data_IF_308752703600
#
_entry.id   IF_308752703600
#
_cell.length_a   1.000
_cell.length_b   1.000
_cell.length_c   1.000
_cell.angle_alpha   90.00
_cell.angle_beta   90.00
_cell.angle_gamma   90.00
#
_symmetry.space_group_name_H-M   'P 1'
#
loop_
_entity.id
_entity.type
_entity.pdbx_description
1 polymer ?
#
# COMPACT_ATOMS: atom_id res chain seq x y z
N UNK A 1 53.08 -2.31 12.53
CA UNK A 1 53.09 -1.32 11.42
C UNK A 1 50.65 -1.79 11.40
N UNK A 2 49.95 -1.11 12.39
CA UNK A 2 48.88 -1.39 12.40
C UNK A 2 48.64 0.64 12.74
N UNK A 3 49.22 0.93 13.82
CA UNK A 3 49.36 2.21 14.08
C UNK A 3 49.24 3.68 13.23
N UNK A 4 50.03 3.27 12.02
CA UNK A 4 50.36 3.98 10.95
C UNK A 4 48.90 5.08 10.15
N UNK A 5 48.11 3.16 10.18
CA UNK A 5 46.98 3.70 9.09
C UNK A 5 46.09 4.50 9.86
N UNK A 6 45.82 4.31 10.90
CA UNK A 6 44.65 5.08 11.79
C UNK A 6 44.37 6.51 11.41
N UNK A 7 45.68 7.11 11.46
CA UNK A 7 46.00 8.71 11.46
C UNK A 7 45.70 9.16 10.22
N UNK A 8 45.93 8.79 8.87
CA UNK A 8 44.98 9.26 7.88
C UNK A 8 43.84 9.06 7.07
N UNK A 9 43.01 7.83 7.93
CA UNK A 9 41.50 8.15 8.28
C UNK A 9 40.84 9.59 9.01
N UNK A 10 41.89 10.00 9.73
CA UNK A 10 41.18 11.15 10.67
C UNK A 10 41.22 12.42 9.87
N UNK A 11 42.32 12.63 9.02
CA UNK A 11 42.68 13.79 8.16
C UNK A 11 41.52 14.09 6.84
N UNK A 12 40.95 12.88 6.20
CA UNK A 12 39.79 12.51 5.30
C UNK A 12 38.31 12.42 5.81
N UNK A 13 37.76 12.65 7.16
CA UNK A 13 36.66 13.22 7.44
C UNK A 13 36.02 11.54 7.61
N UNK A 14 36.29 10.78 6.98
CA UNK A 14 36.09 9.21 6.88
C UNK A 14 35.98 8.66 8.41
N UNK A 15 34.73 8.96 9.14
CA UNK A 15 34.62 8.38 10.20
C UNK A 15 33.96 7.00 9.66
N UNK A 16 34.24 5.62 10.43
CA UNK A 16 33.34 4.46 9.86
C UNK A 16 32.33 5.14 11.00
N UNK A 17 31.10 5.18 10.52
CA UNK A 17 29.66 5.37 10.54
C UNK A 17 29.31 3.96 11.68
N UNK A 18 29.78 3.97 12.88
CA UNK A 18 29.04 2.65 13.70
C UNK A 18 27.74 2.68 13.33
N UNK A 19 27.40 1.19 12.69
CA UNK A 19 26.40 0.96 12.34
C UNK A 19 25.70 0.06 13.13
N UNK A 20 25.14 0.83 14.09
CA UNK A 20 24.20 0.01 15.14
C UNK A 20 22.70 -0.20 14.68
N UNK A 21 22.55 -1.53 14.05
CA UNK A 21 21.88 -2.11 13.83
C UNK A 21 21.53 -3.16 14.39
N UNK A 22 20.44 -2.73 15.66
CA UNK A 22 19.29 -3.68 16.36
C UNK A 22 19.35 -4.78 15.99
N UNK A 23 19.48 -5.26 17.25
CA UNK A 23 18.59 -6.56 17.67
C UNK A 23 17.52 -6.63 16.88
N UNK A 24 17.45 -8.60 16.66
CA UNK A 24 16.64 -9.21 16.42
C UNK A 24 15.39 -9.45 15.56
N UNK A 25 15.92 -9.56 14.43
CA UNK A 25 14.55 -10.09 13.59
C UNK A 25 14.04 -11.04 13.44
N UNK A 26 12.58 -10.81 14.67
CA UNK A 26 11.56 -12.09 14.42
C UNK A 26 10.84 -11.97 13.05
N UNK A 27 11.16 -12.96 12.58
CA UNK A 27 10.63 -13.33 10.96
C UNK A 27 9.63 -12.61 10.43
N UNK A 28 9.97 -11.58 9.51
CA UNK A 28 9.60 -10.21 8.79
C UNK A 28 8.17 -10.31 8.30
N UNK A 29 8.51 -11.71 7.22
CA UNK A 29 7.41 -12.02 6.87
C UNK A 29 6.05 -12.28 7.87
N UNK A 30 6.17 -12.81 9.15
CA UNK A 30 5.17 -13.49 9.37
C UNK A 30 3.87 -12.12 10.39
N UNK A 31 4.85 -10.73 10.47
CA UNK A 31 4.50 -9.67 11.23
C UNK A 31 3.48 -9.04 9.85
N UNK A 32 4.43 -8.87 8.47
CA UNK A 32 3.78 -8.21 7.11
C UNK A 32 2.25 -9.05 6.87
N UNK A 33 2.48 -10.66 7.24
CA UNK A 33 1.58 -11.76 6.98
C UNK A 33 0.09 -10.81 7.63
N UNK A 34 0.26 -10.69 9.07
CA UNK A 34 -0.79 -10.44 10.01
C UNK A 34 -1.14 -8.90 9.67
N UNK A 35 -0.49 -8.49 9.06
CA UNK A 35 -0.77 -6.87 8.84
C UNK A 35 -1.45 -6.88 7.73
N UNK A 36 -1.63 -7.82 7.17
CA UNK A 36 -1.83 -8.04 5.27
C UNK A 36 -3.36 -8.50 5.42
N UNK A 37 -3.24 -9.33 6.60
CA UNK A 37 -4.80 -10.23 7.01
C UNK A 37 -5.60 -9.26 7.64
N UNK A 38 -4.96 -8.32 8.86
CA UNK A 38 -5.95 -7.41 9.50
C UNK A 38 -6.29 -6.46 8.36
N UNK A 39 -5.95 -5.87 7.39
CA UNK A 39 -5.93 -4.76 6.65
C UNK A 39 -6.82 -5.50 5.45
N UNK A 40 -7.18 -6.75 5.18
CA UNK A 40 -7.78 -7.10 4.44
C UNK A 40 -7.23 -7.36 3.01
N UNK A 41 -5.71 -7.25 2.85
CA UNK A 41 -5.31 -7.44 1.75
C UNK A 41 -4.74 -8.87 1.53
N UNK A 42 -4.40 -9.66 2.17
CA UNK A 42 -4.70 -10.87 2.31
C UNK A 42 -5.32 -11.61 2.22
N UNK A 43 -6.22 -13.05 2.31
CA UNK A 43 -6.87 -13.83 3.03
C UNK A 43 -6.31 -15.41 3.22
N UNK A 44 -5.81 -15.47 4.22
CA UNK A 44 -4.99 -17.14 4.47
C UNK A 44 -6.68 -18.27 4.47
N UNK A 45 -6.74 -18.49 3.40
CA UNK A 45 -7.89 -19.14 2.90
C UNK A 45 -8.07 -20.89 3.73
N UNK A 46 -6.44 -20.95 3.90
CA UNK A 46 -6.59 -22.41 4.52
C UNK A 46 -5.15 -22.36 5.44
N UNK A 47 -5.10 -23.24 6.60
CA UNK A 47 -3.74 -23.34 7.56
C UNK A 47 -2.27 -23.20 6.92
N UNK A 48 -2.48 -23.83 5.48
CA UNK A 48 -1.69 -23.47 4.36
C UNK A 48 -1.49 -22.04 3.91
N UNK A 49 -0.08 -21.14 4.11
CA UNK A 49 -0.41 -19.83 3.78
C UNK A 49 -0.37 -19.87 1.89
N UNK A 50 -1.24 -20.14 1.43
CA UNK A 50 -0.93 -19.89 -0.19
C UNK A 50 -0.28 -18.67 -0.68
N UNK A 51 1.02 -18.47 -0.58
CA UNK A 51 1.88 -17.39 -1.07
C UNK A 51 1.85 -16.98 -2.35
N UNK A 52 1.07 -17.46 -3.13
CA UNK A 52 1.10 -17.32 -4.23
C UNK A 52 0.56 -15.65 -4.32
N UNK A 53 -0.55 -15.13 -3.71
CA UNK A 53 -1.07 -13.91 -4.10
C UNK A 53 0.11 -13.02 -2.83
N UNK A 54 0.61 -13.42 -1.85
CA UNK A 54 1.29 -12.38 -1.25
C UNK A 54 2.24 -11.05 -1.58
N UNK A 55 2.96 -11.44 -3.23
CA UNK A 55 3.31 -10.25 -3.56
C UNK A 55 2.31 -9.13 -4.32
N UNK A 56 0.89 -9.56 -4.91
CA UNK A 56 0.30 -8.96 -5.19
C UNK A 56 -0.66 -8.15 -4.15
N UNK A 57 -1.02 -8.80 -2.79
CA UNK A 57 -1.41 -8.07 -1.70
C UNK A 57 0.04 -7.12 -0.91
N UNK A 58 0.93 -7.16 -1.79
CA UNK A 58 1.90 -5.95 -1.12
C UNK A 58 1.77 -5.15 -2.45
N UNK A 59 1.53 -5.25 -3.49
CA UNK A 59 1.42 -4.10 -4.57
C UNK A 59 0.52 -3.29 -4.01
N UNK A 60 -0.94 -4.19 -4.01
CA UNK A 60 -2.34 -3.35 -3.45
C UNK A 60 -1.48 -2.03 -1.63
N UNK A 61 -0.86 -2.38 -0.65
CA UNK A 61 -0.65 -1.72 0.17
C UNK A 61 -0.03 -0.72 -0.66
N UNK A 62 1.35 -1.21 -1.21
CA UNK A 62 2.21 -0.17 -1.91
C UNK A 62 1.56 1.14 -2.34
N UNK A 63 0.48 0.85 -3.57
CA UNK A 63 -0.25 1.67 -3.92
C UNK A 63 -1.20 2.62 -3.31
N UNK A 64 -2.12 1.81 -2.11
CA UNK A 64 -2.37 2.75 -1.77
C UNK A 64 -1.88 3.71 -0.31
N UNK A 65 -0.58 3.29 -0.12
CA UNK A 65 0.14 3.85 0.25
C UNK A 65 1.01 4.87 -0.19
N UNK A 66 1.14 5.23 -1.48
CA UNK A 66 2.03 5.78 -2.05
C UNK A 66 3.46 5.58 -2.54
N UNK A 67 3.83 3.93 -2.09
CA UNK A 67 4.94 3.48 -1.98
C UNK A 67 5.50 3.18 -3.64
N UNK A 68 6.75 3.01 -3.88
CA UNK A 68 7.03 2.22 -5.14
C UNK A 68 6.44 0.63 -5.76
N UNK A 69 5.34 0.99 -6.19
CA UNK A 69 4.70 -0.65 -6.91
C UNK A 69 6.20 -1.53 -6.86
N UNK A 70 6.59 -1.96 -6.32
CA UNK A 70 7.74 -3.21 -6.40
C UNK A 70 7.25 -4.84 -5.66
N UNK A 71 6.03 -4.75 -5.14
CA UNK A 71 5.57 -6.30 -4.77
C UNK A 71 6.57 -6.83 -3.80
N UNK A 72 7.39 -6.11 -3.50
CA UNK A 72 8.47 -7.05 -2.42
C UNK A 72 8.56 -6.26 -0.88
N UNK A 73 8.62 -6.84 -0.16
CA UNK A 73 8.62 -6.33 1.51
C UNK A 73 9.92 -5.94 1.90
N UNK A 74 10.03 -4.73 0.95
CA UNK A 74 11.56 -3.98 1.25
C UNK A 74 11.29 -3.12 2.52
N UNK A 75 12.29 -2.53 2.79
CA UNK A 75 12.59 -1.45 4.16
C UNK A 75 11.76 -0.55 4.25
N UNK A 76 10.79 0.32 3.22
CA UNK A 76 10.48 1.75 3.11
C UNK A 76 8.69 0.67 3.05
N UNK A 77 8.73 -0.42 2.31
CA UNK A 77 6.94 -1.01 2.90
C UNK A 77 7.08 -1.42 4.30
N UNK A 78 8.26 -2.07 4.88
CA UNK A 78 7.83 -2.50 6.47
C UNK A 78 7.86 -1.20 7.43
N UNK A 79 8.83 -0.08 6.73
CA UNK A 79 8.50 1.03 7.91
C UNK A 79 6.89 1.70 7.75
N UNK A 80 6.70 1.55 6.89
CA UNK A 80 4.91 2.53 6.46
C UNK A 80 4.19 1.33 7.04
N UNK A 81 4.53 0.14 7.34
CA UNK A 81 3.47 -1.17 7.87
C UNK A 81 3.49 -1.07 9.47
N UNK A 82 4.92 -0.10 9.65
CA UNK A 82 4.63 0.26 11.33
C UNK A 82 4.52 1.25 11.66
N UNK A 83 3.89 2.42 11.17
CA UNK A 83 3.19 3.49 11.46
C UNK A 83 1.98 3.29 11.81
N UNK A 84 1.83 3.63 12.72
CA UNK A 84 -0.09 3.88 13.77
C UNK A 84 -0.91 3.98 12.73
N UNK A 85 -1.97 3.89 12.35
CA UNK A 85 -3.11 3.96 11.53
C UNK A 85 -4.44 3.71 12.00
N UNK A 86 -5.34 3.85 11.56
CA UNK A 86 -6.85 3.48 12.34
C UNK A 86 -7.13 1.87 11.91
N UNK A 87 -7.90 1.34 12.72
CA UNK A 87 -8.17 -0.10 12.12
C UNK A 87 -9.15 -0.64 11.39
N UNK A 88 -9.61 0.51 10.44
CA UNK A 88 -10.57 0.07 9.58
C UNK A 88 -9.76 -0.50 8.50
N UNK A 89 -10.34 -1.64 7.91
CA UNK A 89 -10.27 -2.28 6.22
C UNK A 89 -9.91 -1.58 5.67
N UNK A 90 -8.58 -1.84 4.85
CA UNK A 90 -8.62 -1.40 3.33
C UNK A 90 -8.89 -1.67 2.13
N UNK A 91 -9.82 -3.34 1.97
CA UNK A 91 -10.42 -3.96 1.48
C UNK A 91 -11.75 -3.33 1.02
N UNK A 92 -12.39 -3.09 1.65
CA UNK A 92 -13.70 -2.44 1.01
C UNK A 92 -13.66 -0.58 0.36
N UNK A 93 -12.16 0.06 0.42
CA UNK A 93 -11.89 0.87 -0.38
C UNK A 93 -11.30 0.63 -1.41
N UNK A 94 -10.80 0.08 -1.72
CA UNK A 94 -10.00 -0.60 -2.85
C UNK A 94 -11.00 -1.64 -3.77
N UNK A 95 -12.09 -1.67 -3.70
CA UNK A 95 -13.08 -2.60 -3.90
C UNK A 95 -14.20 -1.69 -4.51
N UNK A 96 -14.08 -0.59 -3.67
CA UNK A 96 -15.03 0.66 -3.99
C UNK A 96 -14.77 1.39 -4.40
N UNK A 97 -13.68 2.05 -4.63
CA UNK A 97 -13.13 2.61 -5.88
C UNK A 97 -12.99 2.37 -7.11
N UNK A 98 -12.78 0.73 -7.08
CA UNK A 98 -12.56 -0.36 -8.49
C UNK A 98 -13.80 -0.24 -9.05
N UNK A 99 -15.00 -0.40 -8.68
CA UNK A 99 -16.22 -0.46 -8.97
C UNK A 99 -16.73 0.57 -8.80
N UNK A 100 -16.09 1.80 -8.73
CA UNK A 100 -16.41 3.43 -8.99
C UNK A 100 -15.45 3.46 -10.39
N UNK A 101 -14.35 3.43 -10.52
CA UNK A 101 -13.67 3.75 -12.05
C UNK A 101 -14.21 2.98 -13.13
N UNK A 102 -14.93 1.16 -12.77
CA UNK A 102 -15.24 0.46 -13.96
C UNK A 102 -16.56 1.16 -14.19
N UNK A 103 -17.61 1.86 -13.27
CA UNK A 103 -18.32 2.40 -13.66
C UNK A 103 -18.29 3.72 -14.34
N UNK A 104 -17.16 4.44 -14.67
CA UNK A 104 -17.15 5.78 -15.41
C UNK A 104 -16.37 5.37 -16.78
N UNK A 105 -15.80 4.28 -16.75
CA UNK A 105 -15.15 3.48 -18.18
C UNK A 105 -15.81 2.62 -18.93
N UNK A 106 -16.99 1.43 -18.58
CA UNK A 106 -17.84 0.71 -18.51
C UNK A 106 -19.15 1.61 -19.55
N UNK A 107 -19.03 2.70 -19.63
CA UNK A 107 -19.83 3.54 -20.40
C UNK A 107 -21.11 3.49 -20.27
N UNK A 108 -21.58 2.75 -19.03
CA UNK A 108 -22.79 2.63 -18.69
C UNK A 108 -23.61 3.84 -18.06
N UNK A 109 -24.44 4.62 -19.86
CA UNK A 109 -25.27 5.58 -19.37
C UNK A 109 -26.04 5.95 -18.50
N UNK A 110 -25.43 6.39 -17.77
CA UNK A 110 -26.33 7.12 -16.25
C UNK A 110 -27.75 7.90 -16.90
N UNK A 111 -28.86 6.84 -16.47
CA UNK A 111 -29.71 6.13 -17.23
C UNK A 111 -30.49 7.43 -16.17
N UNK A 112 -31.04 8.72 -16.20
CA UNK A 112 -31.61 9.45 -16.66
C UNK A 112 -31.47 11.11 -17.24
N UNK A 113 -32.40 10.73 -18.80
CA UNK A 113 -32.94 11.80 -19.27
C UNK A 113 -33.43 12.57 -18.03
N UNK A 114 -33.13 13.66 -17.49
CA UNK A 114 -33.42 14.88 -16.48
C UNK A 114 -34.26 15.67 -17.59
N UNK A 115 -35.80 15.11 -17.23
CA UNK A 115 -36.91 15.47 -18.14
C UNK A 115 -37.09 16.81 -17.81
N UNK A 116 -36.65 17.70 -18.80
CA UNK A 116 -36.81 19.10 -18.58
C UNK A 116 -38.52 19.35 -18.22
N UNK A 117 -38.16 20.11 -16.88
CA UNK A 117 -39.46 20.37 -16.13
C UNK A 117 -40.61 21.48 -16.54
N UNK A 118 -40.78 21.72 -18.11
CA UNK A 118 -40.86 23.28 -18.44
C UNK A 118 -41.52 22.87 -19.69
N UNK A 119 -41.91 21.83 -20.24
CA UNK A 119 -42.39 21.62 -21.48
C UNK A 119 -44.23 21.75 -21.74
N UNK A 120 -44.83 22.22 -20.54
CA UNK A 120 -45.82 21.72 -20.84
C UNK A 120 -46.63 23.67 -20.02
N UNK A 121 -46.64 24.17 -20.98
CA UNK A 121 -47.61 25.67 -20.97
C UNK A 121 -47.41 26.19 -22.39
N UNK A 122 -47.97 25.83 -23.77
CA UNK A 122 -48.74 26.61 -24.65
C UNK A 122 -49.59 25.68 -25.39
N UNK A 123 -50.93 26.08 -24.65
CA UNK A 123 -51.95 25.50 -25.81
C UNK A 123 -53.60 26.66 -24.27
N UNK A 124 -53.52 27.44 -25.01
CA UNK A 124 -54.74 28.75 -25.09
C UNK A 124 -54.87 29.28 -26.11
N UNK A 125 -55.46 28.96 -27.18
CA UNK A 125 -56.74 29.51 -27.44
C UNK A 125 -56.60 30.84 -28.10
#
# INVERSE_FOLDING_TARGET
>A
MAAAAALIAALLGLLPAQTSTGAGGRSQPGAAQRFLEKYGYFESVHQVPDLTGFPDAIKEFQWISHLPLSGTLDAITLHHMSLPRCGVNDAESHTAWKKRMDALFSGGKARKSRRKRYLHQSKSA
#
